data_IF_296285745184
#
_entry.id   IF_296285745184
#
_cell.length_a   1.000
_cell.length_b   1.000
_cell.length_c   1.000
_cell.angle_alpha   90.00
_cell.angle_beta   90.00
_cell.angle_gamma   90.00
#
_symmetry.space_group_name_H-M   'P 1'
#
loop_
_entity.id
_entity.type
_entity.pdbx_description
1 polymer ?
#
# COMPACT_ATOMS: atom_id res chain seq x y z
N UNK A 1 -49.61 -30.73 -62.62
CA UNK A 1 -48.69 -30.29 -63.32
C UNK A 1 -49.73 -28.93 -63.71
N UNK A 2 -48.71 -27.88 -64.32
CA UNK A 2 -47.60 -27.51 -64.48
C UNK A 2 -46.65 -26.85 -62.97
N UNK A 3 -46.02 -27.11 -62.63
CA UNK A 3 -44.33 -26.35 -63.15
C UNK A 3 -44.35 -24.98 -63.90
N UNK A 4 -43.58 -24.47 -63.25
CA UNK A 4 -42.60 -23.41 -64.18
C UNK A 4 -41.08 -23.25 -63.00
N UNK A 5 -40.09 -23.23 -63.84
CA UNK A 5 -39.00 -23.09 -62.43
C UNK A 5 -38.56 -22.12 -63.82
N UNK A 6 -37.77 -21.14 -63.78
CA UNK A 6 -36.96 -20.38 -64.09
C UNK A 6 -36.28 -19.31 -63.11
N UNK A 7 -34.46 -20.19 -62.85
CA UNK A 7 -33.48 -19.63 -62.97
C UNK A 7 -32.87 -18.38 -62.01
N UNK A 8 -32.01 -17.81 -60.99
CA UNK A 8 -30.63 -18.92 -61.20
C UNK A 8 -30.33 -17.94 -59.87
N UNK A 9 -30.20 -19.18 -58.88
CA UNK A 9 -28.50 -19.06 -58.78
C UNK A 9 -27.18 -17.68 -58.43
N UNK A 10 -27.34 -17.62 -57.67
CA UNK A 10 -25.90 -17.24 -56.92
C UNK A 10 -25.79 -16.81 -55.10
N UNK A 11 -25.33 -18.14 -54.47
CA UNK A 11 -24.34 -17.67 -53.23
C UNK A 11 -24.77 -17.56 -52.18
N UNK A 12 -24.91 -18.38 -51.04
CA UNK A 12 -24.33 -19.05 -50.38
C UNK A 12 -23.61 -18.00 -49.29
N UNK A 13 -24.15 -18.83 -48.00
CA UNK A 13 -23.45 -19.13 -46.50
C UNK A 13 -22.23 -17.18 -46.00
N UNK A 14 -23.54 -16.94 -45.16
CA UNK A 14 -23.08 -16.52 -43.96
C UNK A 14 -23.61 -15.93 -42.59
N UNK A 15 -23.80 -16.97 -42.00
CA UNK A 15 -24.55 -16.35 -40.20
C UNK A 15 -24.37 -17.34 -39.48
N UNK A 16 -23.33 -18.40 -39.65
CA UNK A 16 -23.75 -19.24 -38.14
C UNK A 16 -21.81 -19.09 -37.78
N UNK A 17 -21.60 -18.10 -37.18
CA UNK A 17 -20.53 -18.24 -36.20
C UNK A 17 -21.12 -17.09 -35.36
N UNK A 18 -21.40 -17.02 -34.00
CA UNK A 18 -20.44 -17.29 -32.94
C UNK A 18 -20.64 -17.53 -31.88
N UNK A 19 -21.19 -18.95 -31.54
CA UNK A 19 -21.24 -19.68 -30.31
C UNK A 19 -20.31 -20.84 -30.28
N UNK A 20 -18.65 -20.35 -29.57
CA UNK A 20 -17.74 -21.22 -29.22
C UNK A 20 -16.52 -20.12 -29.00
N UNK A 21 -16.31 -20.15 -27.73
CA UNK A 21 -15.46 -19.34 -27.14
C UNK A 21 -15.57 -18.84 -25.50
N UNK A 22 -16.40 -19.06 -24.47
CA UNK A 22 -16.37 -19.43 -23.30
C UNK A 22 -15.29 -19.75 -23.06
N UNK A 23 -14.22 -19.97 -23.29
CA UNK A 23 -13.19 -19.91 -22.43
C UNK A 23 -12.72 -19.21 -21.26
N UNK A 24 -13.34 -19.45 -20.29
CA UNK A 24 -12.90 -18.01 -19.72
C UNK A 24 -11.45 -18.79 -19.33
N UNK A 25 -10.18 -18.49 -19.52
CA UNK A 25 -9.20 -18.51 -18.92
C UNK A 25 -9.00 -17.24 -17.71
N UNK A 26 -9.77 -17.93 -16.90
CA UNK A 26 -9.48 -16.75 -15.61
C UNK A 26 -7.96 -17.33 -15.44
N UNK A 27 -7.15 -16.31 -16.02
CA UNK A 27 -5.74 -15.97 -15.85
C UNK A 27 -5.53 -15.86 -14.46
N UNK A 28 -5.31 -16.81 -13.59
CA UNK A 28 -4.99 -16.30 -12.13
C UNK A 28 -3.95 -15.39 -12.54
N UNK A 29 -3.85 -13.90 -11.67
CA UNK A 29 -2.35 -13.51 -12.11
C UNK A 29 -1.42 -13.94 -11.86
N UNK A 30 -0.52 -14.17 -12.55
CA UNK A 30 0.99 -14.93 -12.61
C UNK A 30 1.53 -13.96 -11.33
N UNK A 31 1.61 -14.79 -9.96
CA UNK A 31 2.44 -14.63 -8.79
C UNK A 31 3.15 -13.54 -9.17
N UNK A 32 2.99 -12.69 -8.05
CA UNK A 32 3.25 -11.20 -8.18
C UNK A 32 5.00 -11.93 -7.56
N UNK A 33 6.03 -10.98 -8.61
CA UNK A 33 7.17 -11.23 -8.41
C UNK A 33 8.37 -10.58 -7.59
N UNK A 34 8.04 -11.24 -6.60
CA UNK A 34 8.63 -10.50 -5.35
C UNK A 34 9.28 -11.87 -4.57
N UNK A 35 10.52 -11.62 -3.87
CA UNK A 35 10.84 -12.37 -3.00
C UNK A 35 10.31 -12.51 -1.71
N UNK A 36 9.92 -14.00 -1.76
CA UNK A 36 9.55 -14.97 -0.76
C UNK A 36 10.42 -14.40 0.60
N UNK A 37 9.85 -14.00 1.84
CA UNK A 37 11.18 -14.24 3.24
C UNK A 37 10.02 -14.32 4.15
N UNK A 38 11.24 -15.75 4.98
CA UNK A 38 11.02 -16.61 5.99
C UNK A 38 11.28 -15.94 6.83
N UNK A 39 10.70 -15.97 8.23
CA UNK A 39 10.91 -15.50 9.36
C UNK A 39 10.86 -15.92 10.18
N UNK A 40 10.26 -17.35 10.45
CA UNK A 40 10.29 -18.39 11.50
C UNK A 40 11.12 -18.72 12.21
N UNK A 41 10.99 -18.54 13.42
CA UNK A 41 12.17 -18.60 14.24
C UNK A 41 13.16 -17.55 14.07
N UNK A 42 12.80 -16.41 14.10
CA UNK A 42 13.47 -14.80 14.19
C UNK A 42 13.17 -14.14 14.91
N UNK A 43 14.15 -13.30 15.84
CA UNK A 43 13.58 -12.29 16.17
C UNK A 43 13.24 -11.04 15.80
N UNK A 44 12.95 -10.02 16.15
CA UNK A 44 12.28 -8.94 15.87
C UNK A 44 13.47 -8.16 15.06
N UNK A 45 14.99 -8.24 15.30
CA UNK A 45 15.72 -7.58 14.95
C UNK A 45 16.52 -8.78 13.96
N UNK A 46 16.59 -9.61 13.92
CA UNK A 46 16.93 -10.70 13.23
C UNK A 46 15.71 -10.24 11.69
N UNK A 47 14.50 -10.40 12.22
CA UNK A 47 13.65 -10.23 11.30
C UNK A 47 14.00 -8.90 10.38
N UNK A 48 14.28 -7.93 10.97
CA UNK A 48 14.47 -6.59 10.70
C UNK A 48 15.77 -6.16 9.51
N UNK A 49 16.78 -7.16 10.26
CA UNK A 49 17.90 -7.25 9.26
C UNK A 49 17.87 -7.58 8.00
N UNK A 50 16.96 -9.13 7.68
CA UNK A 50 16.19 -9.62 6.83
C UNK A 50 15.55 -9.40 5.51
N UNK A 51 14.53 -8.55 6.03
CA UNK A 51 13.83 -7.48 5.39
C UNK A 51 14.73 -6.73 4.69
N UNK A 52 15.30 -5.61 5.62
CA UNK A 52 15.98 -4.44 4.72
C UNK A 52 17.00 -4.73 3.89
N UNK A 53 17.92 -6.62 4.08
CA UNK A 53 18.85 -6.73 2.61
C UNK A 53 17.89 -7.14 1.98
N UNK A 54 16.89 -7.96 1.77
CA UNK A 54 16.15 -8.55 0.43
C UNK A 54 15.56 -7.55 0.30
N UNK A 55 14.85 -6.20 0.48
CA UNK A 55 14.63 -5.47 0.12
C UNK A 55 15.97 -4.75 -1.20
N UNK A 56 16.91 -3.94 -0.14
CA UNK A 56 18.37 -3.76 -1.11
C UNK A 56 18.47 -4.95 -1.81
N UNK A 57 18.41 -5.71 -2.05
CA UNK A 57 18.77 -6.84 -3.09
C UNK A 57 18.01 -6.28 -4.46
N UNK A 58 16.65 -6.25 -4.29
CA UNK A 58 15.27 -6.03 -5.11
C UNK A 58 15.46 -4.73 -5.54
N UNK A 59 16.43 -3.93 -5.14
CA UNK A 59 16.50 -2.33 -5.45
C UNK A 59 16.12 -1.71 -4.98
N UNK A 60 15.18 -1.66 -3.76
CA UNK A 60 14.52 -0.65 -2.78
C UNK A 60 15.50 0.42 -1.98
N UNK A 61 14.89 1.74 -2.12
CA UNK A 61 15.92 2.50 -1.36
C UNK A 61 15.23 2.27 0.27
N UNK A 62 16.25 1.89 0.83
CA UNK A 62 16.04 1.31 2.09
C UNK A 62 17.14 2.29 3.15
N UNK A 63 16.37 2.44 4.81
CA UNK A 63 17.40 2.74 5.94
C UNK A 63 17.62 2.26 6.95
N UNK A 64 18.19 1.74 7.53
CA UNK A 64 17.88 1.24 9.42
C UNK A 64 18.07 2.20 10.22
N UNK A 65 17.04 2.56 11.18
CA UNK A 65 16.59 3.55 11.96
C UNK A 65 17.10 2.82 12.92
N UNK A 66 16.94 1.46 13.89
CA UNK A 66 17.67 0.68 15.18
C UNK A 66 17.52 -0.53 14.75
N UNK A 67 17.46 -1.17 15.56
CA UNK A 67 17.48 -2.55 15.93
C UNK A 67 15.89 -3.59 14.91
N UNK A 68 14.91 -2.50 15.01
CA UNK A 68 13.63 -3.18 14.79
C UNK A 68 13.13 -2.35 14.06
N UNK A 69 13.70 -1.25 13.77
CA UNK A 69 12.93 -0.11 12.89
C UNK A 69 13.76 0.16 11.15
N UNK A 70 13.32 0.44 10.56
CA UNK A 70 13.81 0.67 9.16
C UNK A 70 12.86 1.62 8.43
N UNK A 71 13.29 2.75 7.11
CA UNK A 71 12.59 3.29 6.09
C UNK A 71 13.07 2.84 4.99
N UNK A 72 11.92 2.38 4.20
CA UNK A 72 11.80 2.23 2.79
C UNK A 72 11.06 3.68 1.96
N UNK A 73 11.91 4.24 0.83
CA UNK A 73 11.74 5.45 0.33
C UNK A 73 11.01 4.82 -0.60
N UNK A 74 9.60 5.25 -1.34
CA UNK A 74 9.07 4.58 -1.93
C UNK A 74 8.27 5.63 -3.11
N UNK A 75 8.37 5.87 -4.32
CA UNK A 75 7.19 7.16 -4.71
C UNK A 75 7.27 8.47 -4.22
N UNK A 76 8.56 8.66 -3.69
CA UNK A 76 8.20 10.31 -2.67
C UNK A 76 7.87 9.99 -1.88
N UNK A 77 7.74 9.07 -1.35
CA UNK A 77 6.80 8.67 -0.06
C UNK A 77 8.38 8.15 0.90
N UNK A 78 7.74 8.38 2.72
CA UNK A 78 8.91 7.66 3.61
C UNK A 78 7.92 7.17 4.09
N UNK A 79 8.30 5.19 4.41
CA UNK A 79 7.53 4.21 4.91
C UNK A 79 8.14 4.05 5.91
N UNK A 80 8.17 4.08 7.13
CA UNK A 80 8.64 3.53 8.87
C UNK A 80 7.83 2.36 9.06
N UNK A 81 9.08 1.10 8.50
CA UNK A 81 8.29 0.11 9.09
C UNK A 81 8.87 -0.92 10.26
N UNK A 82 8.52 -1.29 11.07
CA UNK A 82 8.14 -2.33 12.15
C UNK A 82 8.00 -3.15 12.46
N UNK A 83 8.37 -4.79 12.01
CA UNK A 83 7.85 -6.31 11.79
C UNK A 83 8.14 -6.65 13.44
N UNK A 84 6.95 -7.24 13.78
CA UNK A 84 6.42 -7.96 14.88
C UNK A 84 6.18 -9.32 14.68
N UNK A 85 7.12 -10.23 15.78
CA UNK A 85 7.50 -11.22 15.48
C UNK A 85 6.66 -11.76 17.22
N UNK A 86 5.43 -12.80 17.55
CA UNK A 86 5.14 -12.89 18.09
C UNK A 86 5.02 -14.62 17.77
N UNK A 87 5.28 -15.20 19.27
CA UNK A 87 5.79 -16.77 19.37
C UNK A 87 6.60 -17.51 17.90
N UNK A 88 7.41 -16.47 18.12
CA UNK A 88 8.45 -17.34 16.76
C UNK A 88 8.15 -16.98 15.02
N UNK A 89 6.85 -16.56 14.76
CA UNK A 89 6.71 -16.44 13.56
C UNK A 89 6.08 -14.57 13.19
N UNK A 90 6.56 -13.97 12.10
CA UNK A 90 5.84 -13.25 11.69
C UNK A 90 4.62 -12.63 11.69
N UNK A 91 4.07 -11.65 12.79
CA UNK A 91 2.73 -11.48 13.21
C UNK A 91 1.83 -10.55 12.36
N UNK A 92 3.07 -9.03 12.24
CA UNK A 92 2.45 -8.53 11.35
C UNK A 92 3.66 -7.13 11.25
N UNK A 93 3.45 -6.39 10.13
CA UNK A 93 4.50 -5.06 9.89
C UNK A 93 3.78 -3.92 10.56
N UNK A 94 4.04 -3.58 11.41
CA UNK A 94 3.55 -1.95 11.29
C UNK A 94 4.22 -1.21 10.71
N UNK A 95 3.77 0.21 10.02
CA UNK A 95 3.66 0.85 9.04
C UNK A 95 3.38 2.36 9.54
N UNK A 96 4.46 3.41 9.40
CA UNK A 96 3.83 4.30 9.87
C UNK A 96 4.36 5.62 8.59
N UNK A 97 3.70 6.82 8.55
CA UNK A 97 3.82 7.71 7.27
C UNK A 97 3.60 8.85 8.74
N UNK A 98 4.52 9.57 8.65
CA UNK A 98 4.97 10.79 9.84
C UNK A 98 4.51 12.42 8.38
N UNK A 99 4.19 13.15 9.42
CA UNK A 99 3.35 14.62 8.51
C UNK A 99 3.97 15.36 9.10
N UNK A 100 5.02 16.60 9.31
CA UNK A 100 5.53 17.79 10.04
C UNK A 100 4.06 18.53 10.14
N UNK A 101 3.86 19.17 11.40
CA UNK A 101 3.22 20.25 11.63
C UNK A 101 3.74 21.47 11.51
N UNK A 102 3.39 23.06 10.77
CA UNK A 102 3.50 24.17 11.11
C UNK A 102 3.97 23.96 12.77
N UNK A 103 5.33 25.46 13.02
CA UNK A 103 5.02 25.50 14.53
C UNK A 103 3.73 26.07 15.13
N UNK A 104 3.13 27.01 13.83
CA UNK A 104 1.63 27.85 14.59
C UNK A 104 0.92 27.36 14.92
N UNK A 105 0.78 25.90 13.92
CA UNK A 105 -0.62 25.28 14.55
C UNK A 105 -0.67 24.05 15.88
N UNK A 106 0.79 24.04 16.11
CA UNK A 106 0.79 22.72 16.96
C UNK A 106 0.01 22.83 18.23
N UNK A 107 -0.52 23.78 18.53
CA UNK A 107 -2.05 23.37 19.80
C UNK A 107 -3.21 23.76 19.07
N UNK A 108 -3.24 23.92 17.90
CA UNK A 108 -4.47 24.32 16.89
C UNK A 108 -5.73 22.77 17.46
N UNK A 109 -6.57 23.48 18.06
CA UNK A 109 -7.94 22.01 18.30
C UNK A 109 -8.38 21.84 17.14
N UNK A 110 -8.58 22.25 15.88
CA UNK A 110 -8.95 21.83 14.65
C UNK A 110 -7.90 20.26 14.10
N UNK A 111 -6.98 20.51 14.56
CA UNK A 111 -6.25 19.13 14.04
C UNK A 111 -6.40 17.83 15.27
N UNK A 112 -6.93 18.18 16.06
CA UNK A 112 -7.28 17.03 17.52
C UNK A 112 -8.54 16.61 16.67
N UNK A 113 -9.51 17.75 16.73
CA UNK A 113 -10.95 17.17 16.18
C UNK A 113 -10.54 16.41 14.81
N UNK A 114 -9.77 16.93 13.74
CA UNK A 114 -9.73 15.96 12.54
C UNK A 114 -9.55 14.90 13.06
N UNK A 115 -8.26 14.42 13.72
CA UNK A 115 -7.71 13.44 14.45
C UNK A 115 -9.33 12.42 14.79
N UNK A 116 -9.39 12.97 15.79
CA UNK A 116 -10.63 12.56 16.34
C UNK A 116 -11.66 11.95 15.04
N UNK A 117 -11.88 12.60 14.28
CA UNK A 117 -12.82 12.37 13.25
C UNK A 117 -12.17 11.51 12.20
N UNK A 118 -10.98 11.39 11.51
CA UNK A 118 -10.61 10.38 11.25
C UNK A 118 -10.63 9.12 11.82
N UNK A 119 -10.45 8.88 13.27
CA UNK A 119 -10.20 7.64 13.51
C UNK A 119 -11.64 7.04 14.00
N UNK A 120 -12.89 8.17 14.00
CA UNK A 120 -13.98 7.49 13.87
C UNK A 120 -14.82 6.96 12.69
N UNK A 121 -14.21 7.34 11.72
CA UNK A 121 -14.73 7.27 10.12
C UNK A 121 -13.62 5.76 9.24
N UNK A 122 -12.62 6.30 9.69
CA UNK A 122 -11.50 5.47 9.49
C UNK A 122 -11.31 3.83 9.79
N UNK A 123 -10.90 2.83 9.63
CA UNK A 123 -10.69 1.31 10.38
C UNK A 123 -9.39 1.37 9.77
N UNK A 124 -8.80 1.58 8.93
CA UNK A 124 -7.30 1.04 8.05
C UNK A 124 -6.23 1.64 8.50
N UNK A 125 -6.33 2.38 9.51
CA UNK A 125 -5.26 3.31 10.11
C UNK A 125 -5.62 3.83 11.36
N UNK A 126 -5.10 4.15 12.36
CA UNK A 126 -4.75 4.92 13.50
C UNK A 126 -4.21 6.34 12.95
N UNK A 127 -4.72 8.24 12.93
CA UNK A 127 -4.40 8.82 13.13
C UNK A 127 -3.79 9.41 14.57
N UNK A 128 -2.83 9.79 14.70
CA UNK A 128 -2.77 10.43 15.83
C UNK A 128 -1.74 11.83 16.18
N UNK A 129 -1.21 12.11 16.98
CA UNK A 129 -0.27 13.58 17.40
C UNK A 129 0.96 13.10 18.00
N UNK A 130 2.21 13.35 17.55
CA UNK A 130 3.68 12.95 17.83
C UNK A 130 4.61 13.62 18.46
N UNK A 131 5.20 13.54 18.88
CA UNK A 131 6.18 14.47 19.59
C UNK A 131 5.20 15.98 19.61
N UNK A 132 4.50 15.79 21.25
CA UNK A 132 4.23 17.61 21.57
C UNK A 132 3.85 18.11 20.62
N UNK A 133 3.06 17.11 19.70
CA UNK A 133 2.29 18.00 18.45
C UNK A 133 3.38 18.06 17.33
N UNK A 134 4.63 18.10 17.10
CA UNK A 134 5.66 18.48 16.26
C UNK A 134 5.46 17.78 14.54
N UNK A 135 4.23 17.07 15.14
CA UNK A 135 4.17 15.95 13.49
C UNK A 135 2.69 15.23 14.25
N UNK A 136 2.14 15.23 12.68
CA UNK A 136 0.98 13.87 12.86
C UNK A 136 1.29 12.41 12.53
N UNK A 137 0.74 11.66 12.83
CA UNK A 137 1.14 10.00 12.42
C UNK A 137 -0.17 9.71 11.77
N UNK A 138 0.57 8.52 10.63
CA UNK A 138 -0.82 7.43 10.38
C UNK A 138 0.15 6.85 10.36
N UNK A 139 -0.71 5.66 11.14
CA UNK A 139 -0.03 4.28 11.58
C UNK A 139 -1.46 3.45 11.13
N UNK A 140 -0.53 2.13 10.24
CA UNK A 140 -1.79 0.86 9.30
C UNK A 140 -0.52 -0.43 9.91
N UNK A 141 -1.28 -1.24 9.68
CA UNK A 141 -0.41 -2.41 9.67
C UNK A 141 -0.58 -3.63 9.01
N UNK A 142 -0.14 -4.44 8.39
CA UNK A 142 -0.07 -5.62 7.75
C UNK A 142 -0.13 -7.00 8.58
N UNK A 143 -0.61 -7.99 8.49
CA UNK A 143 -0.94 -8.87 9.60
C UNK A 143 -0.99 -10.05 8.13
N UNK A 144 0.19 -11.29 8.84
CA UNK A 144 0.15 -12.18 7.78
C UNK A 144 0.17 -13.52 8.60
N UNK A 145 -0.41 -14.39 7.82
CA UNK A 145 -1.33 -15.67 8.49
C UNK A 145 -0.19 -16.51 8.50
N UNK A 146 0.81 -16.61 7.31
CA UNK A 146 1.95 -17.86 6.66
C UNK A 146 3.06 -17.65 7.35
N UNK A 147 3.35 -16.14 8.41
CA UNK A 147 4.74 -16.65 9.00
C UNK A 147 5.87 -16.01 7.93
N UNK A 148 5.40 -15.74 7.04
CA UNK A 148 6.13 -15.43 5.85
C UNK A 148 5.85 -13.91 4.96
N UNK A 149 5.85 -13.13 3.86
CA UNK A 149 6.35 -12.22 3.76
C UNK A 149 7.18 -11.72 2.08
N UNK A 150 6.18 -11.65 1.04
CA UNK A 150 7.12 -11.31 0.27
C UNK A 150 7.21 -9.69 -0.15
N UNK A 151 8.41 -9.69 -0.81
CA UNK A 151 8.45 -8.42 -0.95
C UNK A 151 7.27 -7.39 -1.90
N UNK A 152 6.89 -8.41 -3.04
CA UNK A 152 5.72 -7.74 -3.56
C UNK A 152 4.25 -7.07 -2.55
N UNK A 153 3.95 -8.54 -1.28
CA UNK A 153 3.26 -7.61 -0.10
C UNK A 153 3.26 -6.42 0.28
N UNK A 154 4.97 -6.06 0.72
CA UNK A 154 5.13 -4.97 1.34
C UNK A 154 5.26 -3.60 0.06
N UNK A 155 5.29 -3.88 -0.96
CA UNK A 155 5.21 -2.47 -1.76
C UNK A 155 3.60 -3.12 -2.47
N UNK A 156 2.60 -3.75 -2.51
CA UNK A 156 1.44 -3.32 -2.53
C UNK A 156 0.69 -2.73 -1.55
N UNK A 157 1.51 -3.15 -0.03
CA UNK A 157 0.87 -2.25 1.19
C UNK A 157 1.00 -0.93 0.57
N UNK A 158 2.74 -0.49 0.50
CA UNK A 158 2.80 0.88 0.48
C UNK A 158 2.29 1.54 -0.35
N UNK A 159 1.52 0.98 -1.71
CA UNK A 159 0.46 1.22 -2.66
C UNK A 159 -0.64 1.90 -1.97
N UNK A 160 -0.91 0.86 -1.93
CA UNK A 160 -2.48 0.99 -1.21
C UNK A 160 -2.73 1.74 0.13
N UNK A 161 -1.61 1.75 0.96
CA UNK A 161 -1.76 3.00 1.78
C UNK A 161 -1.51 4.58 1.43
N UNK A 162 -0.73 4.62 -0.38
CA UNK A 162 -0.50 5.88 -0.30
C UNK A 162 -2.14 6.22 -0.79
N UNK A 163 -2.80 5.64 -1.47
CA UNK A 163 -3.85 5.59 -2.70
C UNK A 163 -5.09 5.64 -1.38
N UNK A 164 -4.94 4.94 -0.17
CA UNK A 164 -5.89 5.20 0.97
C UNK A 164 -5.47 6.96 1.81
N UNK A 165 -4.76 7.10 2.00
CA UNK A 165 -4.20 8.62 2.15
C UNK A 165 -4.52 9.46 1.12
N UNK A 166 -4.22 9.64 -0.27
CA UNK A 166 -5.00 10.56 -1.47
C UNK A 166 -6.23 10.42 -1.13
N UNK A 167 -7.08 9.53 -0.79
CA UNK A 167 -8.40 9.56 -0.58
C UNK A 167 -8.97 10.11 0.75
N UNK A 168 -7.88 9.98 1.65
CA UNK A 168 -8.08 10.49 2.97
C UNK A 168 -7.82 12.27 3.11
N UNK A 169 -6.98 12.68 2.18
CA UNK A 169 -6.61 14.28 1.71
C UNK A 169 -8.20 14.56 1.51
N UNK A 170 -8.97 14.04 0.81
CA UNK A 170 -9.93 14.59 0.31
C UNK A 170 -11.63 15.15 1.14
N UNK A 171 -10.84 13.90 2.08
CA UNK A 171 -12.14 14.17 3.50
C UNK A 171 -11.72 15.12 4.65
N UNK A 172 -10.32 16.04 4.46
CA UNK A 172 -9.83 17.00 5.15
C UNK A 172 -10.05 17.91 4.84
N UNK A 173 -10.66 19.27 5.57
CA UNK A 173 -10.77 20.37 5.23
C UNK A 173 -9.66 21.04 4.96
N UNK A 174 -9.69 22.09 3.81
CA UNK A 174 -8.64 22.72 3.44
C UNK A 174 -7.54 23.42 4.45
N UNK A 175 -8.21 24.22 5.35
CA UNK A 175 -7.92 24.82 6.40
C UNK A 175 -7.21 24.45 7.22
N UNK A 176 -7.32 23.07 7.50
CA UNK A 176 -6.78 22.05 8.07
C UNK A 176 -5.17 21.45 7.26
N UNK A 177 -5.59 21.36 6.23
CA UNK A 177 -4.05 20.74 5.38
C UNK A 177 -3.47 21.83 4.88
N UNK A 178 -3.51 23.27 5.45
CA UNK A 178 -2.59 23.94 5.48
C UNK A 178 -1.69 24.14 7.09
N UNK A 179 -2.02 23.31 7.55
CA UNK A 179 -0.95 23.14 9.13
C UNK A 179 -0.26 22.40 8.93
N UNK A 180 -0.20 21.49 8.09
CA UNK A 180 0.45 20.09 7.73
C UNK A 180 2.12 20.64 6.75
N UNK A 181 2.95 20.40 6.91
CA UNK A 181 3.86 20.55 5.37
C UNK A 181 3.39 19.52 4.90
N UNK A 182 3.50 20.08 3.29
CA UNK A 182 3.33 19.04 1.65
C UNK A 182 4.14 17.65 2.55
N UNK A 183 3.54 16.45 2.43
CA UNK A 183 4.37 15.47 2.24
C UNK A 183 6.20 15.16 1.70
N UNK A 184 5.95 16.08 0.49
CA UNK A 184 7.51 16.26 0.12
C UNK A 184 8.38 16.52 0.82
N UNK A 185 7.97 17.13 1.53
CA UNK A 185 9.63 18.70 2.58
C UNK A 185 10.13 17.80 3.61
N UNK A 186 10.15 16.71 3.39
CA UNK A 186 10.79 16.33 4.22
C UNK A 186 12.46 16.35 3.66
N UNK A 187 12.85 17.54 3.80
CA UNK A 187 14.27 17.14 2.79
C UNK A 187 15.33 16.39 3.57
N UNK A 188 16.17 15.47 3.25
CA UNK A 188 17.02 14.82 3.42
C UNK A 188 18.25 15.92 4.02
N UNK A 189 18.22 16.54 5.18
CA UNK A 189 18.95 17.40 5.78
C UNK A 189 20.37 16.15 5.74
N UNK A 190 21.07 16.23 4.35
CA UNK A 190 22.46 15.36 4.31
C UNK A 190 23.35 16.16 5.46
N UNK A 191 24.27 15.57 6.29
CA UNK A 191 24.68 15.77 7.66
C UNK A 191 25.82 17.13 7.07
#
# INVERSE_FOLDING_TARGET
MPFNLTKRSFQSILAIIILSGLSACSSTPSSPSGKIIVLHEKDNKQATDIIVNTLLDEGYETKKVNDTQFIVFYDQQTFIMEPKIVQGGLSRIVVNRVVRIKPEYRHSPELQAMTTVLNRKLNFAKFSMIDHNKAGQVQASITFINETVSTEEIRQFMLWLDDSLASVRSMVAPEVLQMIDSPNAVSVRKP
#
